data_IF_083126841778
#
_entry.id   IF_083126841778
#
_cell.length_a   1.000
_cell.length_b   1.000
_cell.length_c   1.000
_cell.angle_alpha   90.00
_cell.angle_beta   90.00
_cell.angle_gamma   90.00
#
_symmetry.space_group_name_H-M   'P 1'
#
loop_
_entity.id
_entity.type
_entity.pdbx_description
1 polymer ?
#
# COMPACT_ATOMS: atom_id res chain seq x y z
N UNK A 1 1.19 7.64 25.76
CA UNK A 1 0.63 6.53 25.69
C UNK A 1 1.00 6.48 24.00
N UNK A 2 1.73 5.74 23.95
CA UNK A 2 1.96 5.25 22.22
C UNK A 2 0.55 4.79 21.76
N UNK A 3 0.26 5.28 20.25
CA UNK A 3 -0.70 4.60 19.74
C UNK A 3 -0.63 3.35 18.67
N UNK A 4 -1.62 2.74 18.80
CA UNK A 4 -1.48 1.21 18.00
C UNK A 4 -1.71 2.15 16.25
N UNK A 5 -1.11 0.94 15.84
CA UNK A 5 -1.00 1.37 13.76
C UNK A 5 -2.27 1.52 13.67
N UNK A 6 -3.54 0.75 14.40
CA UNK A 6 -4.67 1.06 13.73
C UNK A 6 -5.00 2.37 14.26
N UNK A 7 -5.17 2.70 15.56
CA UNK A 7 -5.84 3.95 16.20
C UNK A 7 -4.99 4.98 15.47
N UNK A 8 -3.38 5.10 14.84
CA UNK A 8 -2.85 5.89 13.93
C UNK A 8 -3.21 5.94 12.76
N UNK A 9 -4.01 4.66 12.06
CA UNK A 9 -4.56 4.82 10.25
C UNK A 9 -6.35 5.43 10.66
N UNK A 10 -6.75 5.24 11.93
CA UNK A 10 -7.76 5.90 11.68
C UNK A 10 -8.07 7.51 12.17
N UNK A 11 -6.82 8.03 12.59
CA UNK A 11 -6.68 9.44 12.84
C UNK A 11 -6.03 9.66 11.64
N UNK A 12 -5.43 9.22 10.62
CA UNK A 12 -5.09 9.30 9.10
C UNK A 12 -6.30 9.70 8.60
N UNK A 13 -7.45 8.07 8.49
CA UNK A 13 -8.60 8.53 7.90
C UNK A 13 -9.47 10.10 8.00
N UNK A 14 -9.27 9.96 9.57
CA UNK A 14 -10.07 11.37 9.73
C UNK A 14 -9.26 12.60 9.34
N UNK A 15 -7.84 12.51 9.46
CA UNK A 15 -7.57 13.92 8.29
C UNK A 15 -7.77 14.43 7.61
N UNK A 16 -8.00 13.26 6.41
CA UNK A 16 -8.42 13.19 4.99
C UNK A 16 -10.17 13.92 4.79
N UNK A 17 -10.70 13.12 5.69
CA UNK A 17 -11.82 13.45 5.69
C UNK A 17 -12.09 14.95 6.39
N UNK A 18 -11.57 15.48 7.39
CA UNK A 18 -11.41 16.89 7.71
C UNK A 18 -10.96 17.80 6.90
N UNK A 19 -9.91 17.49 6.12
CA UNK A 19 -9.14 17.97 5.09
C UNK A 19 -9.90 18.80 4.26
N UNK A 20 -10.80 18.43 3.83
CA UNK A 20 -11.76 18.41 2.56
C UNK A 20 -13.17 17.89 2.28
N UNK A 21 -13.86 18.89 2.67
CA UNK A 21 -14.90 18.98 2.66
C UNK A 21 -15.91 19.46 1.46
N UNK A 22 -14.66 20.04 0.46
CA UNK A 22 -15.31 20.40 -0.57
C UNK A 22 -15.18 19.31 -1.63
N UNK A 23 -15.82 18.64 -1.88
CA UNK A 23 -15.48 17.62 -3.49
C UNK A 23 -14.49 17.16 -4.27
N UNK A 24 -13.50 17.34 -3.51
CA UNK A 24 -11.88 16.99 -4.13
C UNK A 24 -11.32 16.15 -3.20
N UNK A 25 -11.65 14.79 -2.64
CA UNK A 25 -10.83 13.97 -2.06
C UNK A 25 -9.16 13.81 -2.88
N UNK A 26 -8.70 14.87 -2.32
CA UNK A 26 -7.34 15.17 -3.16
C UNK A 26 -6.32 14.16 -1.97
N UNK A 27 -4.97 13.67 -2.44
CA UNK A 27 -4.14 13.15 -1.86
C UNK A 27 -2.98 13.66 -1.06
N UNK A 28 -2.97 13.61 0.29
CA UNK A 28 -2.45 14.78 1.20
C UNK A 28 -1.39 14.04 1.76
N UNK A 29 -0.42 15.14 1.80
CA UNK A 29 1.51 14.76 2.11
C UNK A 29 1.64 15.31 3.77
N UNK A 30 1.96 14.28 4.71
CA UNK A 30 2.47 14.67 6.16
C UNK A 30 4.38 14.19 5.98
N UNK A 31 4.71 15.18 6.93
CA UNK A 31 5.99 14.90 7.21
C UNK A 31 6.49 13.77 7.89
N UNK A 32 7.95 13.48 8.27
CA UNK A 32 8.00 12.24 9.49
C UNK A 32 7.73 12.90 10.69
N UNK A 33 8.19 13.71 11.34
CA UNK A 33 7.34 14.57 12.90
C UNK A 33 5.96 14.79 12.57
N UNK A 34 5.31 15.01 11.94
CA UNK A 34 3.92 15.27 11.94
C UNK A 34 3.45 13.78 12.41
N UNK A 35 3.64 12.28 11.59
CA UNK A 35 3.53 11.42 11.52
C UNK A 35 3.99 11.04 13.03
N UNK A 36 5.20 10.80 13.66
CA UNK A 36 5.13 10.60 14.73
C UNK A 36 4.50 11.07 15.71
N UNK A 37 4.24 12.68 15.48
CA UNK A 37 3.46 13.19 16.91
C UNK A 37 1.89 12.53 17.01
N UNK A 38 1.35 11.99 15.57
CA UNK A 38 0.03 11.52 15.69
C UNK A 38 0.25 10.00 15.89
N UNK A 39 1.22 9.05 15.81
CA UNK A 39 1.25 8.12 16.25
C UNK A 39 1.53 7.93 17.87
N UNK A 40 2.09 8.54 18.36
CA UNK A 40 2.83 9.35 19.42
C UNK A 40 3.90 8.55 20.19
N UNK A 41 4.96 8.28 19.10
CA UNK A 41 5.91 7.12 18.99
C UNK A 41 7.08 8.37 19.14
N UNK A 42 8.02 7.63 19.80
CA UNK A 42 9.69 8.23 19.39
C UNK A 42 10.04 7.88 18.26
N UNK A 43 10.28 6.82 17.15
CA UNK A 43 10.44 6.53 16.14
C UNK A 43 9.66 6.24 15.55
N UNK A 44 9.62 6.00 14.30
CA UNK A 44 8.94 5.14 13.29
C UNK A 44 9.37 3.54 13.01
N UNK A 45 9.35 2.86 12.96
CA UNK A 45 9.93 1.46 12.23
C UNK A 45 9.05 1.39 11.10
N UNK A 46 9.83 0.57 10.24
CA UNK A 46 9.20 0.35 8.70
C UNK A 46 7.92 -1.22 9.12
N UNK A 47 8.28 -1.89 10.18
CA UNK A 47 7.01 -2.55 10.67
C UNK A 47 5.76 -1.90 10.96
N UNK A 48 5.83 -0.64 11.64
CA UNK A 48 4.98 -0.06 12.27
C UNK A 48 4.10 0.84 11.02
N UNK A 49 5.01 1.37 10.08
CA UNK A 49 4.49 1.47 8.56
C UNK A 49 3.66 0.39 7.73
N UNK A 50 4.49 -0.52 7.91
CA UNK A 50 3.02 -1.87 7.28
C UNK A 50 1.95 -1.84 7.98
N UNK A 51 2.31 -1.63 9.46
CA UNK A 51 0.90 -2.12 9.58
C UNK A 51 0.12 -1.10 9.71
N UNK A 52 0.46 0.07 9.45
CA UNK A 52 -0.86 1.24 9.20
C UNK A 52 -1.00 1.37 8.03
N UNK A 53 -0.23 0.69 7.07
CA UNK A 53 -0.51 0.53 6.05
C UNK A 53 -1.38 -0.76 5.39
N UNK A 54 -1.55 -1.64 6.23
CA UNK A 54 -2.27 -2.54 6.49
C UNK A 54 -3.47 -1.99 6.68
N UNK A 55 -3.95 -1.81 7.70
CA UNK A 55 -4.96 -1.06 8.47
C UNK A 55 -5.92 0.43 7.30
N UNK A 56 -4.79 0.65 6.58
CA UNK A 56 -5.26 1.78 5.54
C UNK A 56 -6.08 1.50 4.06
N UNK A 57 -5.75 0.27 3.97
CA UNK A 57 -6.14 -0.51 2.92
C UNK A 57 -7.27 -0.91 2.94
N UNK A 58 -7.76 -1.04 4.48
CA UNK A 58 -9.10 -1.80 4.86
C UNK A 58 -9.92 -0.71 4.36
N UNK A 59 -9.78 0.73 4.32
CA UNK A 59 -10.68 1.53 3.66
C UNK A 59 -10.43 2.48 2.64
N UNK A 60 -9.70 1.47 1.47
CA UNK A 60 -9.42 2.37 -0.01
C UNK A 60 -7.98 3.13 -0.06
N UNK A 61 -7.44 2.70 1.54
CA UNK A 61 -6.20 4.05 1.41
C UNK A 61 -4.97 3.65 1.29
N UNK A 62 -3.99 4.65 0.81
CA UNK A 62 -2.29 3.65 0.80
C UNK A 62 -1.63 5.00 1.87
N UNK A 63 -0.11 4.70 2.22
CA UNK A 63 0.21 5.78 2.89
C UNK A 63 1.91 5.22 1.93
N UNK A 64 2.01 5.84 0.94
CA UNK A 64 3.53 6.10 0.15
C UNK A 64 4.77 6.45 1.06
N UNK A 65 6.14 5.99 1.19
CA UNK A 65 6.64 6.48 1.90
C UNK A 65 7.59 7.51 0.73
N UNK A 66 7.83 8.59 0.56
CA UNK A 66 8.49 9.56 -0.29
C UNK A 66 9.93 10.22 0.97
N UNK A 67 11.11 10.35 0.19
CA UNK A 67 12.21 10.90 0.89
C UNK A 67 11.88 11.72 2.14
N UNK A 68 11.35 12.87 2.13
CA UNK A 68 11.38 13.73 2.62
C UNK A 68 9.48 13.67 3.61
N UNK A 69 8.78 13.17 3.30
CA UNK A 69 7.51 12.97 3.44
C UNK A 69 6.42 11.72 3.13
N UNK A 70 5.34 11.46 3.61
CA UNK A 70 4.61 10.90 3.58
C UNK A 70 3.21 11.30 2.47
N UNK A 71 3.12 10.42 1.72
CA UNK A 71 1.64 10.66 0.91
C UNK A 71 0.75 9.97 1.36
N UNK A 72 -0.51 10.58 1.31
CA UNK A 72 -1.96 9.56 1.75
C UNK A 72 -2.63 9.61 0.80
N UNK A 73 -3.11 8.99 -0.23
CA UNK A 73 -3.88 8.45 -1.61
C UNK A 73 -4.76 7.92 -1.59
N UNK A 74 -5.78 7.53 -1.99
CA UNK A 74 -6.99 6.67 -2.50
C UNK A 74 -6.03 5.41 -3.24
N UNK A 75 -6.60 4.31 -3.19
CA UNK A 75 -6.00 3.11 -4.36
C UNK A 75 -6.44 3.82 -5.79
N UNK A 76 -7.58 4.12 -5.52
CA UNK A 76 -8.37 4.58 -6.95
C UNK A 76 -7.58 6.02 -7.48
N UNK A 77 -6.93 6.79 -7.12
CA UNK A 77 -5.87 7.60 -7.38
C UNK A 77 -4.99 7.02 -8.24
N UNK A 78 -4.43 5.80 -7.91
CA UNK A 78 -3.51 5.07 -8.41
C UNK A 78 -3.90 4.39 -9.48
N UNK A 79 -5.03 4.07 -9.74
CA UNK A 79 -5.92 3.09 -11.05
C UNK A 79 -5.31 3.71 -12.29
N UNK A 80 -4.57 4.75 -12.46
CA UNK A 80 -4.52 5.72 -13.63
C UNK A 80 -2.88 5.46 -14.03
N UNK A 81 -2.21 4.86 -12.97
CA UNK A 81 -0.37 3.80 -13.45
C UNK A 81 -0.81 3.06 -14.08
N UNK A 82 0.39 3.28 -15.06
CA UNK A 82 0.68 2.37 -16.19
C UNK A 82 1.45 1.23 -14.92
N UNK A 83 0.93 -0.08 -14.87
CA UNK A 83 1.52 -1.60 -14.99
C UNK A 83 3.26 -1.54 -15.59
N UNK A 84 3.79 -1.76 -15.15
CA UNK A 84 5.21 -2.02 -15.86
C UNK A 84 4.63 -3.88 -16.20
N UNK A 85 4.80 -3.84 -17.71
CA UNK A 85 4.35 -5.27 -18.09
C UNK A 85 5.78 -6.46 -17.87
N UNK A 86 5.14 -7.61 -17.74
CA UNK A 86 6.73 -8.78 -16.79
C UNK A 86 7.38 -8.42 -18.13
N UNK A 87 7.28 -8.46 -19.18
CA UNK A 87 8.37 -8.66 -20.15
C UNK A 87 9.37 -7.54 -20.18
N UNK A 88 9.33 -6.26 -19.14
CA UNK A 88 10.21 -5.39 -18.87
C UNK A 88 10.60 -6.18 -17.38
N UNK A 89 9.98 -6.34 -16.79
CA UNK A 89 10.28 -6.73 -15.37
C UNK A 89 11.25 -7.99 -15.46
N UNK A 90 11.18 -8.95 -16.69
CA UNK A 90 11.67 -9.91 -16.66
C UNK A 90 13.42 -9.71 -17.27
N UNK A 91 13.67 -8.50 -17.91
CA UNK A 91 14.79 -8.23 -17.98
C UNK A 91 15.89 -7.83 -16.71
N UNK A 92 15.19 -7.22 -15.92
CA UNK A 92 16.14 -7.08 -14.82
C UNK A 92 16.03 -7.93 -13.39
N UNK A 93 15.05 -8.86 -13.32
CA UNK A 93 15.47 -9.91 -12.65
C UNK A 93 16.63 -10.86 -12.55
N UNK A 94 17.16 -10.71 -11.11
CA UNK A 94 18.30 -11.67 -11.06
C UNK A 94 18.24 -12.66 -11.84
N UNK A 95 18.73 -13.35 -12.97
CA UNK A 95 18.54 -14.08 -13.56
C UNK A 95 18.61 -15.68 -12.49
N UNK A 96 17.23 -16.02 -12.18
CA UNK A 96 16.89 -17.44 -11.10
C UNK A 96 16.80 -18.43 -12.38
N UNK A 97 18.08 -19.07 -12.76
CA UNK A 97 18.46 -20.43 -13.34
C UNK A 97 17.29 -21.44 -12.11
N UNK A 98 16.40 -21.03 -11.67
CA UNK A 98 15.87 -21.80 -11.26
C UNK A 98 14.42 -21.82 -11.71
N UNK A 99 14.34 -22.79 -12.99
CA UNK A 99 13.07 -23.89 -13.25
C UNK A 99 12.11 -24.02 -12.08
N UNK A 100 11.28 -23.16 -11.73
CA UNK A 100 10.26 -23.47 -11.42
C UNK A 100 9.46 -24.32 -12.51
N UNK A 101 9.71 -25.55 -12.95
CA UNK A 101 9.26 -26.38 -13.63
C UNK A 101 7.36 -26.62 -12.94
N UNK A 102 6.64 -26.05 -13.80
CA UNK A 102 4.91 -25.95 -13.47
C UNK A 102 5.21 -26.99 -14.49
N UNK A 103 5.21 -28.35 -14.27
CA UNK A 103 4.93 -29.25 -14.82
C UNK A 103 3.38 -29.34 -15.37
N UNK A 104 3.13 -29.51 -16.55
CA UNK A 104 1.98 -29.87 -17.33
C UNK A 104 1.38 -30.68 -17.20
N UNK A 105 0.69 -30.98 -15.72
CA UNK A 105 0.00 -32.45 -15.83
C UNK A 105 -1.11 -31.64 -14.97
N UNK A 106 -2.84 -31.93 -14.94
CA UNK A 106 -3.53 -32.90 -16.11
C UNK A 106 -4.80 -32.54 -16.40
N UNK A 107 -5.19 -32.57 -17.50
CA UNK A 107 -6.64 -32.73 -17.97
C UNK A 107 -6.92 -34.14 -18.41
N UNK A 108 -7.72 -34.48 -17.19
CA UNK A 108 -8.71 -35.68 -17.58
C UNK A 108 -10.12 -35.34 -18.15
N UNK A 109 -10.35 -35.58 -19.24
CA UNK A 109 -11.76 -35.86 -20.16
C UNK A 109 -12.23 -36.79 -19.30
N UNK A 110 -13.49 -36.23 -18.94
CA UNK A 110 -14.75 -37.29 -18.66
C UNK A 110 -16.29 -36.52 -18.24
N UNK A 111 -17.27 -35.66 -19.09
CA UNK A 111 -18.50 -35.57 -19.33
C UNK A 111 -19.24 -36.27 -19.95
N UNK A 112 -19.87 -37.09 -19.48
CA UNK A 112 -20.89 -38.33 -20.78
C UNK A 112 -22.29 -37.29 -20.26
N UNK A 113 -22.85 -36.82 -21.54
CA UNK A 113 -24.38 -36.77 -21.51
C UNK A 113 -24.92 -37.06 -23.49
#
# INVERSE_FOLDING_TARGET
MTRTAEETARILIKLFHLSFDQDYDEPYRLTWPQLRSLAAVPRLSDAFLKEVNTELSEYGRTLIVLNNSLLIARENDLDHYRFVPDRILEEFLPNGNESADNDDQDEPEDVDI
#
